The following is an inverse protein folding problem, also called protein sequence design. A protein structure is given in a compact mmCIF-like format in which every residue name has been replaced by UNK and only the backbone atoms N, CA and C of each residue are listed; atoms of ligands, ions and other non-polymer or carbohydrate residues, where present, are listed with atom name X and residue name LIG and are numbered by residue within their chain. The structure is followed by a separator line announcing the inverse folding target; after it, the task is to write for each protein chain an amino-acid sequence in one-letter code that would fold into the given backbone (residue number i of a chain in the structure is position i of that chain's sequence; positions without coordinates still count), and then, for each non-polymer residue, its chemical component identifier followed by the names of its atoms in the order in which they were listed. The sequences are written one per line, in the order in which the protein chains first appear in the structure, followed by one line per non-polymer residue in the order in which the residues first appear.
data_IF_017743742799
#
_entry.id   IF_017743742799
#
_cell.length_a   1.000
_cell.length_b   1.000
_cell.length_c   1.000
_cell.angle_alpha   90.00
_cell.angle_beta   90.00
_cell.angle_gamma   90.00
#
_symmetry.space_group_name_H-M   'P 1'
#
loop_
_entity.id
_entity.type
_entity.pdbx_description
1 polymer ?
#
# COMPACT_ATOMS: atom_id res chain seq x y z
N UNK A 1 6.29 1.52 -8.68
CA UNK A 1 5.99 2.36 -7.55
C UNK A 1 7.38 3.85 -7.46
N UNK A 2 8.31 2.90 -7.18
CA UNK A 2 9.42 3.92 -6.91
C UNK A 2 10.25 5.22 -7.95
N UNK A 3 9.89 4.45 -9.27
CA UNK A 3 10.31 4.72 -10.63
C UNK A 3 9.02 6.00 -10.77
N UNK A 4 7.91 5.61 -10.65
CA UNK A 4 6.80 6.48 -10.90
C UNK A 4 6.74 7.68 -10.21
N UNK A 5 7.06 7.64 -8.80
CA UNK A 5 7.28 8.59 -8.04
C UNK A 5 8.34 9.49 -7.80
N UNK A 6 9.53 9.05 -8.69
CA UNK A 6 10.73 10.06 -9.19
C UNK A 6 10.52 10.66 -10.28
N UNK A 7 9.77 9.95 -11.26
CA UNK A 7 9.43 10.69 -12.29
C UNK A 7 8.52 11.92 -12.33
N UNK A 8 7.37 11.22 -11.76
CA UNK A 8 6.78 12.77 -11.40
C UNK A 8 6.68 13.69 -10.86
N UNK A 9 7.80 13.74 -9.44
CA UNK A 9 8.98 14.76 -9.05
C UNK A 9 9.63 15.29 -9.75
N UNK A 10 10.40 15.17 -10.75
CA UNK A 10 11.25 15.68 -11.40
C UNK A 10 10.31 16.73 -12.99
N UNK A 11 8.90 15.87 -13.18
CA UNK A 11 7.86 16.60 -14.01
C UNK A 11 6.98 17.51 -13.02
N UNK A 12 7.49 17.78 -11.77
CA UNK A 12 6.97 18.78 -10.50
C UNK A 12 5.31 18.49 -10.65
N UNK A 13 4.76 17.13 -10.88
CA UNK A 13 3.29 16.49 -10.10
C UNK A 13 3.33 16.05 -9.11
N UNK A 14 4.08 16.12 -8.32
CA UNK A 14 4.15 15.41 -7.13
C UNK A 14 5.33 16.86 -6.41
N UNK A 15 4.92 17.33 -5.21
CA UNK A 15 5.54 18.47 -5.21
C UNK A 15 5.66 18.09 -3.81
N UNK A 16 6.79 17.48 -2.93
CA UNK A 16 7.29 17.34 -1.31
C UNK A 16 8.12 17.92 -1.10
N UNK A 17 8.17 18.29 0.42
CA UNK A 17 9.33 18.58 1.51
C UNK A 17 10.60 17.81 0.87
N UNK A 18 11.97 18.14 1.17
CA UNK A 18 13.05 17.21 0.87
C UNK A 18 13.20 16.15 1.94
N UNK A 19 13.15 15.44 1.78
CA UNK A 19 13.76 13.96 2.68
C UNK A 19 12.44 13.40 3.25
N UNK A 20 11.05 14.16 2.58
CA UNK A 20 9.79 13.12 3.20
C UNK A 20 9.74 11.83 2.36
N UNK A 21 9.84 11.86 1.02
CA UNK A 21 10.14 10.23 0.70
C UNK A 21 11.29 9.95 0.19
N UNK A 22 11.51 8.28 1.31
CA UNK A 22 12.67 8.08 0.92
C UNK A 22 12.40 6.61 1.00
N UNK A 23 13.46 5.25 0.17
CA UNK A 23 13.12 4.38 -0.04
C UNK A 23 12.92 3.91 0.96
N UNK A 24 12.80 2.48 1.33
CA UNK A 24 12.54 1.90 2.62
C UNK A 24 13.88 1.56 3.37
N UNK A 25 15.47 1.11 2.22
CA UNK A 25 16.36 1.10 2.77
C UNK A 25 16.89 2.27 3.64
N UNK A 26 16.36 3.85 3.50
CA UNK A 26 17.10 5.00 3.47
C UNK A 26 16.31 5.27 4.86
N UNK A 27 15.26 4.59 5.01
CA UNK A 27 14.13 5.27 6.02
C UNK A 27 14.70 5.14 7.33
N UNK A 28 14.97 6.69 8.06
CA UNK A 28 15.46 6.74 9.66
C UNK A 28 14.84 5.66 10.46
N UNK A 29 15.87 4.72 11.58
CA UNK A 29 15.63 3.71 12.04
C UNK A 29 14.99 4.53 13.36
N UNK A 30 14.03 6.07 13.65
CA UNK A 30 13.32 6.34 14.58
C UNK A 30 12.74 6.86 14.08
N UNK A 31 11.92 6.70 13.33
CA UNK A 31 10.31 7.46 12.74
C UNK A 31 9.56 6.41 13.85
N UNK A 32 8.34 7.05 14.21
CA UNK A 32 7.19 6.25 14.87
C UNK A 32 6.42 5.85 14.00
N UNK A 33 5.70 5.09 14.57
CA UNK A 33 4.23 4.40 13.22
C UNK A 33 3.52 5.17 12.96
N UNK A 34 3.03 6.13 14.26
CA UNK A 34 2.32 7.25 13.70
C UNK A 34 2.51 8.25 12.58
N UNK A 35 4.15 8.51 12.06
CA UNK A 35 4.57 9.53 11.64
C UNK A 35 5.05 8.66 9.90
N UNK A 36 4.72 7.26 10.08
CA UNK A 36 5.10 6.79 8.94
C UNK A 36 3.86 6.47 8.10
N UNK A 37 4.31 6.53 6.70
CA UNK A 37 3.43 6.43 5.34
C UNK A 37 3.89 5.06 4.87
N UNK A 38 3.52 4.28 4.30
CA UNK A 38 4.30 3.33 3.07
C UNK A 38 3.12 3.50 1.32
N UNK A 39 3.54 4.06 0.71
CA UNK A 39 3.14 3.59 -0.26
C UNK A 39 3.56 2.56 -1.40
N UNK A 40 2.77 1.54 -1.66
CA UNK A 40 3.04 0.12 -2.40
C UNK A 40 2.13 0.01 -3.64
N UNK A 41 2.59 -1.37 -4.15
CA UNK A 41 1.53 -1.80 -5.23
C UNK A 41 0.88 -2.55 -4.84
N UNK A 42 0.14 -3.71 -5.21
CA UNK A 42 -0.48 -4.90 -5.24
C UNK A 42 -1.76 -4.90 -4.87
N UNK A 43 -2.99 -4.09 -4.95
CA UNK A 43 -3.83 -3.49 -4.37
C UNK A 43 -4.81 -4.52 -5.50
N UNK A 44 -4.49 -5.40 -6.51
CA UNK A 44 -5.05 -6.19 -7.20
C UNK A 44 -4.88 -8.15 -6.87
N UNK A 45 -4.09 -7.70 -5.75
CA UNK A 45 -3.95 -9.02 -5.02
C UNK A 45 -3.09 -10.08 -5.58
N UNK A 46 -1.91 -9.64 -6.79
CA UNK A 46 -1.07 -10.36 -6.81
C UNK A 46 -0.04 -11.36 -6.54
N UNK A 47 0.21 -12.58 -6.53
CA UNK A 47 0.82 -12.85 -5.33
C UNK A 47 2.11 -12.65 -5.06
N UNK A 48 2.57 -12.18 -5.99
CA UNK A 48 4.21 -11.36 -5.70
C UNK A 48 4.26 -10.21 -5.49
N UNK A 49 3.18 -9.94 -5.17
CA UNK A 49 3.68 -8.15 -5.19
C UNK A 49 3.88 -7.91 -3.76
N UNK A 50 4.41 -6.85 -3.54
CA UNK A 50 4.54 -6.51 -2.14
C UNK A 50 3.65 -6.17 -0.91
N UNK A 51 2.13 -5.84 -1.63
CA UNK A 51 1.34 -6.17 -0.27
C UNK A 51 0.59 -7.55 0.29
N UNK A 52 0.73 -8.76 -0.61
CA UNK A 52 0.25 -9.72 -0.75
C UNK A 52 1.93 -10.11 -0.12
N UNK A 53 2.79 -10.17 0.26
CA UNK A 53 3.77 -10.55 0.78
C UNK A 53 3.81 -10.03 2.19
N UNK A 54 3.88 -8.87 1.93
CA UNK A 54 3.22 -8.10 3.74
C UNK A 54 1.76 -8.85 4.34
N UNK A 55 1.39 -9.20 4.12
CA UNK A 55 -0.08 -10.33 4.39
C UNK A 55 0.53 -11.46 4.58
N UNK A 56 1.15 -12.16 3.91
CA UNK A 56 2.03 -13.20 4.66
C UNK A 56 2.95 -13.27 5.40
N UNK A 57 3.23 -11.89 5.33
CA UNK A 57 4.45 -12.03 6.50
C UNK A 57 6.02 -12.04 6.10
N UNK A 58 6.10 -12.56 4.99
CA UNK A 58 6.96 -12.46 3.56
C UNK A 58 7.87 -11.82 2.91
N UNK A 59 7.46 -10.39 3.72
CA UNK A 59 7.74 -9.27 3.06
C UNK A 59 9.43 -8.92 3.65
N UNK A 60 10.29 -8.88 3.05
CA UNK A 60 11.63 -8.67 3.89
C UNK A 60 12.09 -7.77 4.64
N UNK A 61 11.30 -6.63 4.37
CA UNK A 61 11.74 -5.61 5.34
C UNK A 61 10.79 -4.51 5.90
N UNK A 62 9.32 -5.37 5.39
CA UNK A 62 8.30 -4.39 6.11
C UNK A 62 7.15 -6.13 6.49
N UNK A 63 6.82 -5.45 7.97
CA UNK A 63 5.81 -6.22 8.96
C UNK A 63 4.85 -5.44 9.19
N UNK A 64 3.30 -6.30 8.81
CA UNK A 64 2.21 -5.61 9.28
C UNK A 64 1.88 -5.98 10.96
N UNK A 65 2.07 -4.44 11.93
CA UNK A 65 1.18 -4.61 13.11
C UNK A 65 -0.10 -4.64 13.41
N UNK A 66 -0.65 -4.94 14.38
CA UNK A 66 -1.80 -5.39 15.08
C UNK A 66 -2.13 -3.29 15.11
N UNK A 67 -3.02 -3.28 14.67
CA UNK A 67 -3.35 -1.69 14.94
C UNK A 67 -2.82 -0.47 13.35
N UNK A 68 -2.08 -1.15 12.55
CA UNK A 68 -1.81 -0.73 11.35
C UNK A 68 -3.39 -0.17 10.79
N UNK A 69 -3.20 0.71 10.00
CA UNK A 69 -4.58 0.99 8.55
C UNK A 69 -3.43 0.64 7.35
N UNK A 70 -4.37 -0.39 6.57
CA UNK A 70 -3.99 -0.43 5.43
C UNK A 70 -5.30 0.27 4.41
N UNK A 71 -4.91 1.03 3.49
CA UNK A 71 -5.76 1.85 2.44
C UNK A 71 -5.70 1.19 0.83
N UNK A 72 -6.99 0.26 0.56
CA UNK A 72 -6.66 -0.19 -0.28
C UNK A 72 -7.64 0.87 -1.83
N UNK A 73 -6.74 1.72 -2.42
CA UNK A 73 -7.77 2.74 -2.87
C UNK A 73 -7.77 2.48 -4.60
N UNK A 74 -7.91 1.37 -4.43
CA UNK A 74 -8.63 0.72 -6.21
C UNK A 74 -9.54 -0.36 -6.10
N UNK A 75 -10.52 -0.42 -6.92
CA UNK A 75 -11.88 -1.40 -7.20
C UNK A 75 -11.17 -2.84 -8.01
N UNK A 76 -11.39 -3.79 -7.58
CA UNK A 76 -10.96 -5.01 -8.06
C UNK A 76 -11.31 -5.17 -9.56
N UNK A 77 -10.76 -5.33 -10.55
CA UNK A 77 -11.09 -5.43 -11.63
C UNK A 77 -11.72 -7.27 -11.47
N UNK A 78 -12.41 -7.08 -12.26
CA UNK A 78 -13.31 -8.31 -13.42
C UNK A 78 -12.38 -9.52 -13.13
N UNK A 79 -11.95 -10.27 -12.16
CA UNK A 79 -11.74 -11.66 -12.11
C UNK A 79 -10.59 -11.63 -10.98
N UNK A 80 -10.15 -10.61 -10.39
CA UNK A 80 -9.51 -10.54 -9.90
C UNK A 80 -9.64 -10.41 -8.30
N UNK A 81 -11.20 -10.49 -7.81
CA UNK A 81 -11.84 -10.40 -6.51
C UNK A 81 -11.28 -11.41 -5.55
N UNK A 82 -11.06 -12.87 -5.85
CA UNK A 82 -10.82 -13.30 -5.29
C UNK A 82 -9.20 -13.34 -4.41
N UNK A 83 -8.26 -13.46 -5.28
CA UNK A 83 -7.00 -12.53 -4.75
C UNK A 83 -7.20 -11.29 -4.15
N UNK A 84 -7.98 -10.48 -4.66
CA UNK A 84 -7.77 -9.69 -3.76
C UNK A 84 -8.25 -9.55 -1.77
N UNK A 85 -9.65 -10.44 -2.22
CA UNK A 85 -10.23 -10.48 -0.72
C UNK A 85 -9.47 -11.73 -0.44
N UNK A 86 -8.46 -12.25 -0.74
CA UNK A 86 -7.37 -13.26 0.08
C UNK A 86 -6.34 -12.58 0.60
N UNK A 87 -5.99 -11.37 0.26
CA UNK A 87 -4.90 -10.29 0.27
C UNK A 87 -5.60 -9.49 1.66
N UNK A 88 -6.86 -9.23 1.33
CA UNK A 88 -7.91 -8.21 2.74
C UNK A 88 -7.43 -9.67 4.05
N UNK A 89 -8.09 -10.88 3.59
CA UNK A 89 -8.00 -11.62 5.10
C UNK A 89 -6.92 -12.12 5.51
N UNK A 90 -5.88 -11.75 4.89
CA UNK A 90 -4.64 -12.00 5.62
C UNK A 90 -4.20 -11.26 6.31
N UNK A 91 -4.19 -9.68 5.19
CA UNK A 91 -3.67 -8.55 6.45
C UNK A 91 -5.09 -8.36 7.70
N UNK A 92 -6.03 -8.57 8.04
CA UNK A 92 -7.29 -9.26 8.66
C UNK A 92 -6.36 -9.73 9.72
N UNK A 93 -6.72 -10.83 8.99
CA UNK A 93 -5.87 -12.09 10.45
C UNK A 93 -4.14 -11.56 10.78
N UNK A 94 -3.49 -10.91 10.66
CA UNK A 94 -2.31 -9.84 10.97
C UNK A 94 -2.88 -8.82 11.73
N UNK A 95 -4.52 -8.25 12.37
CA UNK A 95 -4.66 -7.58 13.31
C UNK A 95 -4.96 -6.10 12.78
N UNK A 96 -4.51 -5.93 11.53
CA UNK A 96 -5.10 -4.84 10.20
C UNK A 96 -5.80 -4.06 10.72
N UNK A 97 -6.04 -2.89 10.34
CA UNK A 97 -7.68 -2.23 9.61
C UNK A 97 -7.27 -1.76 8.06
N UNK A 98 -8.30 -2.78 7.51
CA UNK A 98 -8.37 -2.64 5.53
C UNK A 98 -9.62 -1.97 5.52
N UNK A 99 -9.22 -0.86 5.19
CA UNK A 99 -9.94 -0.12 4.12
C UNK A 99 -10.02 -0.08 2.91
N UNK A 100 -11.15 -0.17 2.24
CA UNK A 100 -11.39 -0.72 0.60
C UNK A 100 -12.46 -0.19 0.47
N UNK A 101 -12.96 0.00 -1.31
CA UNK A 101 -14.03 0.89 -1.96
C UNK A 101 -15.00 0.51 -1.55
N UNK A 102 -15.63 -0.52 -0.81
CA UNK A 102 -16.94 -0.97 -0.63
C UNK A 102 -17.43 -0.65 0.97
N UNK A 103 -16.04 -0.20 1.93
CA UNK A 103 -15.81 0.33 3.06
C UNK A 103 -16.48 1.63 3.31
N UNK A 104 -15.60 2.37 2.12
CA UNK A 104 -15.72 3.65 2.61
C UNK A 104 -14.97 4.28 0.93
N UNK A 105 -15.43 5.47 0.51
CA UNK A 105 -15.26 5.69 -0.81
C UNK A 105 -14.00 6.34 -1.10
N UNK A 106 -13.16 5.51 -1.29
CA UNK A 106 -11.54 5.57 -1.63
C UNK A 106 -11.04 5.27 -2.81
N UNK A 107 -11.95 5.13 -4.19
CA UNK A 107 -11.59 5.03 -5.04
C UNK A 107 -12.92 5.14 -6.10
N UNK A 108 -12.34 5.89 -7.50
CA UNK A 108 -12.99 6.31 -8.61
C UNK A 108 -12.67 5.98 -9.41
N UNK A 109 -13.49 5.57 -10.75
CA UNK A 109 -13.26 5.42 -11.81
C UNK A 109 -12.77 6.44 -12.81
N UNK A 110 -11.89 5.97 -13.31
CA UNK A 110 -10.82 7.24 -14.61
C UNK A 110 -11.76 7.00 -15.79
N UNK A 111 -12.94 6.14 -16.28
CA UNK A 111 -13.08 5.95 -17.52
C UNK A 111 -14.78 6.74 -17.19
N UNK A 112 -15.46 7.27 -17.86
CA UNK A 112 -16.89 7.27 -17.97
C UNK A 112 -17.78 7.49 -18.99
#
# INVERSE_FOLDING_TARGET
MSDNISIAQELSFIKTPPGIVNSIKQMPNRIKDADTLILTTGAQGEAVSALARMGLGDHPQIRIKPGDTIILSSSPIPGNEKAVFSVINNLVRLGARVIFNQVMDVHTSGHA
#
